data_IF_860655596322
#
_entry.id   IF_860655596322
#
_cell.length_a   1.000
_cell.length_b   1.000
_cell.length_c   1.000
_cell.angle_alpha   90.00
_cell.angle_beta   90.00
_cell.angle_gamma   90.00
#
_symmetry.space_group_name_H-M   'P 1'
#
loop_
_entity.id
_entity.type
_entity.pdbx_description
1 polymer ?
#
# COMPACT_ATOMS: atom_id res chain seq x y z
N UNK A 1 -2.94 14.87 -16.11
CA UNK A 1 -1.06 15.38 -16.53
C UNK A 1 -0.41 14.52 -17.19
N UNK A 2 -0.39 14.66 -18.43
CA UNK A 2 1.10 13.28 -18.89
C UNK A 2 2.02 14.47 -19.06
N UNK A 3 2.93 14.43 -17.82
CA UNK A 3 4.01 15.01 -18.15
C UNK A 3 5.45 14.75 -19.41
N UNK A 4 5.41 15.02 -20.46
CA UNK A 4 5.95 14.73 -21.50
C UNK A 4 7.47 14.82 -21.11
N UNK A 5 7.45 15.88 -19.89
CA UNK A 5 8.70 16.38 -19.52
C UNK A 5 8.75 16.00 -18.02
N UNK A 6 9.45 15.45 -17.18
CA UNK A 6 9.22 15.14 -15.82
C UNK A 6 10.04 16.03 -15.03
N UNK A 7 11.33 16.82 -15.89
CA UNK A 7 12.18 17.63 -14.78
C UNK A 7 11.37 19.26 -15.26
N UNK A 8 11.00 19.51 -16.00
CA UNK A 8 9.94 20.65 -15.91
C UNK A 8 8.86 20.36 -14.95
N UNK A 9 8.28 18.96 -15.26
CA UNK A 9 6.48 18.71 -13.85
C UNK A 9 7.71 18.84 -12.69
N UNK A 10 8.70 18.74 -12.44
CA UNK A 10 9.19 18.73 -11.09
C UNK A 10 9.73 19.73 -10.57
N UNK A 11 10.00 20.71 -11.43
CA UNK A 11 10.58 22.14 -11.12
C UNK A 11 9.11 23.07 -10.88
N UNK A 12 8.22 22.79 -11.86
CA UNK A 12 6.64 23.79 -11.65
C UNK A 12 6.27 23.34 -10.19
N UNK A 13 6.15 21.76 -9.65
CA UNK A 13 5.89 21.36 -8.54
C UNK A 13 6.39 21.79 -7.55
N UNK A 14 8.00 21.90 -7.48
CA UNK A 14 8.42 22.50 -6.62
C UNK A 14 8.48 23.99 -6.40
N UNK A 15 8.60 24.81 -7.66
CA UNK A 15 8.09 26.37 -7.35
C UNK A 15 6.60 26.56 -7.01
N UNK A 16 5.28 25.77 -7.67
CA UNK A 16 4.47 25.74 -6.74
C UNK A 16 4.29 25.64 -5.51
N UNK A 17 4.95 24.20 -4.58
CA UNK A 17 5.19 23.85 -3.63
C UNK A 17 5.83 25.00 -2.55
N UNK A 18 6.71 26.30 -3.10
CA UNK A 18 7.51 27.49 -2.00
C UNK A 18 6.45 28.24 -1.88
N UNK A 19 5.24 28.82 -2.73
CA UNK A 19 4.78 29.99 -2.87
C UNK A 19 3.03 29.54 -2.23
N UNK A 20 3.22 27.89 -2.12
CA UNK A 20 1.69 28.41 -1.58
C UNK A 20 1.71 27.88 0.14
N UNK A 21 0.56 28.42 1.19
CA UNK A 21 0.83 28.27 2.11
C UNK A 21 0.71 26.73 2.57
N UNK A 22 1.05 26.52 3.87
CA UNK A 22 1.12 25.23 4.63
C UNK A 22 -0.35 24.68 4.83
N UNK A 23 -1.32 23.31 4.21
CA UNK A 23 -2.07 22.91 4.72
C UNK A 23 -2.12 21.61 4.15
N UNK A 24 -2.83 21.03 4.73
CA UNK A 24 -3.25 19.59 4.47
C UNK A 24 -3.77 19.22 3.32
N UNK A 25 -4.21 20.21 2.81
CA UNK A 25 -4.68 20.25 0.93
C UNK A 25 -3.13 20.14 0.27
N UNK A 26 -2.39 21.29 0.55
CA UNK A 26 -1.20 21.19 0.21
C UNK A 26 -0.08 20.19 -0.14
N UNK A 27 0.06 19.35 1.28
CA UNK A 27 1.02 18.19 1.79
C UNK A 27 -0.33 17.22 0.72
N UNK A 28 -1.22 16.73 0.79
CA UNK A 28 -2.11 15.66 -0.04
C UNK A 28 -1.67 15.73 -1.52
N UNK A 29 -1.78 17.05 -1.97
CA UNK A 29 -0.91 17.35 -3.25
C UNK A 29 -0.10 17.05 -3.80
N UNK A 30 1.37 17.65 -2.87
CA UNK A 30 2.61 17.08 -2.93
C UNK A 30 2.30 15.37 -3.18
N UNK A 31 2.46 15.32 -1.95
CA UNK A 31 2.74 13.55 -1.51
C UNK A 31 1.83 12.88 -3.11
N UNK A 32 0.80 13.23 -3.98
CA UNK A 32 0.17 12.29 -4.63
C UNK A 32 0.95 12.79 -6.25
N UNK A 33 1.26 14.76 -6.20
CA UNK A 33 2.10 14.55 -7.13
C UNK A 33 3.40 13.91 -7.53
N UNK A 34 4.23 14.21 -6.09
CA UNK A 34 5.65 13.77 -5.80
C UNK A 34 5.56 11.65 -6.38
N UNK A 35 4.37 11.45 -5.82
CA UNK A 35 4.14 10.13 -6.31
C UNK A 35 4.09 9.65 -7.87
N UNK A 36 3.30 10.41 -8.70
CA UNK A 36 3.30 10.45 -10.26
C UNK A 36 4.74 10.70 -10.95
N UNK A 37 5.35 11.33 -10.48
CA UNK A 37 6.96 11.81 -11.20
C UNK A 37 7.78 11.22 -10.18
N UNK A 38 7.53 10.34 -9.60
CA UNK A 38 8.60 9.25 -9.15
C UNK A 38 9.47 9.93 -8.06
N UNK A 39 8.99 10.64 -7.54
CA UNK A 39 9.82 11.39 -6.34
C UNK A 39 9.65 10.60 -4.93
N UNK A 40 9.68 9.48 -4.84
CA UNK A 40 9.16 8.52 -3.98
C UNK A 40 9.47 9.13 -2.26
N UNK A 41 11.04 9.45 -2.36
CA UNK A 41 11.65 10.02 -1.05
C UNK A 41 11.10 11.38 -0.89
N UNK A 42 10.93 12.27 -1.41
CA UNK A 42 10.18 13.28 -1.26
C UNK A 42 8.68 13.12 -0.51
N UNK A 43 7.61 12.00 -1.27
CA UNK A 43 6.39 11.56 -0.64
C UNK A 43 6.47 10.76 0.46
N UNK A 44 7.27 10.06 0.77
CA UNK A 44 7.57 9.14 2.02
C UNK A 44 7.87 10.40 3.08
N UNK A 45 8.86 11.53 2.78
CA UNK A 45 9.17 12.62 4.15
C UNK A 45 7.43 12.93 4.08
N UNK A 46 6.74 13.58 3.82
CA UNK A 46 5.13 14.39 3.08
C UNK A 46 4.46 13.14 4.47
N UNK A 47 4.42 11.97 3.94
CA UNK A 47 3.82 11.05 4.51
C UNK A 47 3.66 10.85 6.03
N UNK A 48 5.13 10.41 6.52
CA UNK A 48 5.34 10.71 7.53
C UNK A 48 5.30 11.77 8.19
N UNK A 49 5.46 12.90 7.80
CA UNK A 49 5.21 14.28 9.24
C UNK A 49 3.47 14.18 8.99
N UNK A 50 2.57 13.87 8.12
CA UNK A 50 1.50 13.74 8.63
C UNK A 50 0.73 12.97 9.51
N UNK A 51 1.54 11.35 9.59
CA UNK A 51 1.54 10.80 10.41
C UNK A 51 1.69 11.41 12.13
N UNK A 52 2.26 12.00 12.41
CA UNK A 52 2.19 12.58 13.65
C UNK A 52 1.21 13.43 13.81
N UNK A 53 0.41 13.77 13.35
CA UNK A 53 -0.78 14.87 13.24
C UNK A 53 -2.21 13.98 13.08
N UNK A 54 -2.07 12.72 12.67
CA UNK A 54 -3.07 11.85 12.56
C UNK A 54 -3.56 11.48 14.05
N UNK A 55 -4.74 11.32 13.93
CA UNK A 55 -5.57 10.79 14.86
C UNK A 55 -5.44 8.95 15.02
N UNK A 56 -5.30 8.13 15.75
CA UNK A 56 -5.55 7.04 15.79
C UNK A 56 -7.18 6.55 14.79
N UNK A 57 -6.51 5.20 14.29
CA UNK A 57 -7.52 4.07 13.59
C UNK A 57 -7.46 4.67 11.99
N UNK A 58 -8.65 5.21 11.39
CA UNK A 58 -8.96 5.12 10.09
C UNK A 58 -7.58 6.14 8.91
N UNK A 59 -7.29 6.92 9.68
CA UNK A 59 -6.70 8.40 8.73
C UNK A 59 -5.28 7.97 9.05
N UNK A 60 -4.70 7.30 10.49
CA UNK A 60 -3.44 6.73 10.81
C UNK A 60 -3.00 5.23 10.18
N UNK A 61 -3.99 4.86 10.04
CA UNK A 61 -3.70 2.94 9.17
C UNK A 61 -3.72 3.57 7.97
N UNK A 62 -4.48 4.26 7.08
CA UNK A 62 -4.55 4.41 5.98
C UNK A 62 -3.00 5.47 5.52
N UNK A 63 -2.64 5.92 6.25
CA UNK A 63 -1.32 6.72 6.12
C UNK A 63 0.12 5.85 6.26
N UNK A 64 -0.11 4.61 7.12
CA UNK A 64 0.83 4.01 7.46
C UNK A 64 0.58 2.88 5.81
N UNK A 65 -0.09 2.60 5.16
CA UNK A 65 -0.73 1.59 4.01
C UNK A 65 0.10 2.53 2.79
N UNK A 66 0.11 4.23 2.95
CA UNK A 66 0.71 4.66 1.98
C UNK A 66 2.23 5.06 1.82
N UNK A 67 2.72 4.72 3.11
CA UNK A 67 4.13 4.55 3.16
C UNK A 67 4.41 3.21 2.54
N UNK A 68 4.39 2.05 2.91
CA UNK A 68 4.06 1.00 2.28
C UNK A 68 4.16 0.98 1.20
N UNK A 69 3.37 1.68 0.11
CA UNK A 69 2.96 1.88 -1.22
C UNK A 69 4.32 2.25 -2.01
N UNK A 70 4.39 3.50 -1.29
CA UNK A 70 5.91 4.35 -1.70
C UNK A 70 7.19 3.27 -1.23
N UNK A 71 7.25 2.65 -0.03
CA UNK A 71 8.58 2.04 -0.01
C UNK A 71 8.68 1.07 -0.83
N UNK A 72 7.07 0.60 -1.30
CA UNK A 72 7.37 -0.61 -2.42
C UNK A 72 7.97 -0.42 -3.73
N UNK A 73 7.18 0.95 -3.86
CA UNK A 73 8.19 1.31 -5.06
C UNK A 73 9.42 1.62 -5.15
N UNK A 74 9.79 1.87 -4.27
CA UNK A 74 11.49 1.68 -3.54
C UNK A 74 12.28 0.35 -3.62
N UNK A 75 11.50 -0.85 -3.94
CA UNK A 75 12.46 -1.66 -3.55
C UNK A 75 12.00 -2.58 -2.08
N UNK A 76 10.97 -2.42 -1.71
CA UNK A 76 10.66 -2.68 -0.67
C UNK A 76 11.42 -2.99 0.59
N UNK A 77 12.30 -1.82 1.04
CA UNK A 77 13.17 -2.44 1.72
C UNK A 77 13.12 -2.62 3.28
N UNK A 78 13.97 -3.34 4.05
CA UNK A 78 13.58 -4.14 5.24
C UNK A 78 12.13 -3.89 6.06
N UNK A 79 13.30 -2.76 6.69
CA UNK A 79 12.77 -2.16 7.86
C UNK A 79 11.29 -1.35 7.14
N UNK A 80 10.70 -0.97 6.76
CA UNK A 80 9.13 -0.98 6.30
C UNK A 80 8.18 -1.83 6.89
N UNK A 81 8.36 -2.76 7.17
CA UNK A 81 7.73 -3.80 7.51
C UNK A 81 6.85 -3.21 9.55
N UNK A 82 8.22 -3.01 9.53
CA UNK A 82 7.46 -1.98 10.97
C UNK A 82 6.28 -1.18 10.64
N UNK A 83 5.91 -0.31 9.59
CA UNK A 83 4.46 -0.25 9.11
C UNK A 83 3.49 -0.85 9.04
N UNK A 84 3.75 -2.16 8.64
CA UNK A 84 2.36 -3.50 8.55
C UNK A 84 2.06 -3.62 10.19
N UNK A 85 3.21 -3.46 10.61
CA UNK A 85 2.96 -3.98 12.33
C UNK A 85 2.12 -2.77 12.60
N UNK A 86 2.31 -1.70 12.41
CA UNK A 86 1.39 -0.15 12.98
C UNK A 86 0.13 -0.37 12.42
N UNK A 87 0.02 -0.78 11.47
CA UNK A 87 -1.55 -0.99 11.10
C UNK A 87 -2.00 -1.89 11.50
N UNK A 88 -1.46 -3.15 12.10
CA UNK A 88 -2.23 -3.87 12.82
C UNK A 88 -2.44 -3.82 13.93
N UNK A 89 -1.39 -2.71 14.74
CA UNK A 89 -2.09 -2.24 15.75
C UNK A 89 -3.38 -1.28 16.20
N UNK A 90 -3.22 -0.57 14.52
CA UNK A 90 -4.26 0.25 14.43
C UNK A 90 -5.43 -0.50 14.16
N UNK A 91 -5.92 -1.52 13.29
CA UNK A 91 -6.58 -2.14 13.05
C UNK A 91 -7.15 -2.84 14.10
N UNK A 92 -6.74 -3.12 15.03
CA UNK A 92 -7.43 -3.81 16.44
C UNK A 92 -8.39 -2.86 17.33
N UNK A 93 -8.16 -1.42 16.85
CA UNK A 93 -8.67 -0.24 17.39
C UNK A 93 -10.24 -0.06 17.04
N UNK A 94 -10.32 -0.87 15.42
CA UNK A 94 -11.68 -0.44 15.03
C UNK A 94 -11.97 -1.53 13.92
N UNK A 95 -13.02 -2.03 13.84
CA UNK A 95 -14.11 -3.23 12.79
C UNK A 95 -13.92 -2.97 11.30
N UNK A 96 -14.45 -1.05 11.06
CA UNK A 96 -14.77 -0.84 9.81
C UNK A 96 -13.73 -0.94 8.52
N UNK A 97 -12.43 -0.95 8.94
CA UNK A 97 -11.54 -1.35 7.87
C UNK A 97 -12.13 -2.90 7.03
N UNK A 98 -12.67 -3.58 7.80
CA UNK A 98 -12.88 -5.31 6.94
C UNK A 98 -13.96 -4.71 6.40
N UNK A 99 -14.96 -3.39 5.65
CA UNK A 99 -15.89 -3.83 5.26
C UNK A 99 -15.39 -2.33 4.19
N UNK A 100 -14.53 -1.33 3.92
CA UNK A 100 -14.56 -1.00 2.82
C UNK A 100 -13.27 -0.64 2.23
N UNK A 101 -13.00 0.04 1.25
CA UNK A 101 -11.44 0.48 0.29
C UNK A 101 -10.80 -0.19 1.12
N UNK A 102 -10.12 0.70 2.50
CA UNK A 102 -9.03 0.39 2.86
C UNK A 102 -8.62 -0.87 3.57
N UNK A 103 -9.43 -2.03 3.97
CA UNK A 103 -8.61 -2.89 4.24
C UNK A 103 -8.03 -3.63 3.00
N UNK A 104 -9.22 -4.01 1.59
CA UNK A 104 -8.83 -4.21 0.66
C UNK A 104 -7.42 -3.68 -0.01
N UNK A 105 -7.30 -1.86 -0.28
CA UNK A 105 -6.09 -1.50 -0.51
C UNK A 105 -4.88 -1.95 0.49
N UNK A 106 -4.85 -1.97 1.52
CA UNK A 106 -3.90 -2.44 2.94
C UNK A 106 -3.64 -4.03 2.70
N UNK A 107 -4.62 -4.83 1.95
CA UNK A 107 -4.07 -6.81 1.77
C UNK A 107 -3.14 -6.05 0.51
N UNK A 108 -3.83 -5.40 -0.34
CA UNK A 108 -2.47 -5.33 -1.85
C UNK A 108 -2.00 -5.11 -1.27
N UNK A 109 -1.59 -3.48 -0.78
CA UNK A 109 -0.11 -3.56 -0.86
C UNK A 109 0.95 -3.89 0.04
N UNK A 110 0.24 -5.00 0.99
CA UNK A 110 1.20 -5.75 2.29
C UNK A 110 1.70 -7.27 1.50
N UNK A 111 0.71 -7.57 0.00
CA UNK A 111 1.49 -8.47 -0.46
C UNK A 111 2.37 -8.07 -1.72
N UNK A 112 1.70 -6.54 -2.20
CA UNK A 112 2.89 -6.00 -3.22
C UNK A 112 4.00 -5.86 -2.57
N UNK A 113 4.52 -5.13 -1.00
CA UNK A 113 5.52 -5.62 -0.01
C UNK A 113 6.43 -6.99 -0.26
N UNK A 114 5.25 -8.27 0.16
CA UNK A 114 5.72 -9.30 0.37
C UNK A 114 6.51 -9.62 -0.97
N UNK A 115 6.45 -9.87 -2.24
CA UNK A 115 6.25 -10.17 -3.67
C UNK A 115 7.94 -9.29 -3.77
N UNK A 116 7.79 -7.82 -3.31
CA UNK A 116 9.28 -6.92 -4.01
C UNK A 116 9.98 -7.39 -3.04
N UNK A 117 10.08 -7.13 -1.26
CA UNK A 117 11.09 -6.79 -0.92
C UNK A 117 12.02 -8.44 -0.62
N UNK A 118 13.56 -8.21 -1.00
CA UNK A 118 14.27 -9.14 -0.94
C UNK A 118 14.56 -9.73 0.32
N UNK A 119 14.17 -9.42 1.46
CA UNK A 119 14.19 -10.30 2.81
C UNK A 119 13.66 -10.97 3.11
N UNK A 120 13.66 -12.27 3.36
CA UNK A 120 13.04 -13.81 3.57
C UNK A 120 12.25 -13.15 4.81
N UNK A 121 12.79 -12.64 5.59
CA UNK A 121 12.38 -12.53 6.77
C UNK A 121 10.59 -11.71 7.18
N UNK A 122 11.45 -10.39 6.66
CA UNK A 122 10.13 -9.52 6.06
C UNK A 122 9.01 -9.95 5.77
N UNK A 123 9.66 -10.25 3.93
CA UNK A 123 8.58 -10.61 3.18
C UNK A 123 7.51 -12.20 3.50
N UNK A 124 8.66 -12.98 4.54
CA UNK A 124 7.03 -14.00 4.47
C UNK A 124 6.34 -13.63 5.90
N UNK A 125 6.83 -12.51 6.49
CA UNK A 125 6.28 -11.63 7.67
C UNK A 125 5.23 -11.04 7.50
N UNK A 126 5.08 -10.47 6.64
CA UNK A 126 3.99 -9.36 5.78
C UNK A 126 3.55 -9.96 5.33
N UNK A 127 3.48 -11.45 4.16
CA UNK A 127 2.26 -12.40 3.82
C UNK A 127 1.40 -12.71 4.96
N UNK A 128 1.65 -13.14 5.97
CA UNK A 128 1.11 -13.70 7.10
C UNK A 128 0.23 -12.84 7.73
N UNK A 129 0.82 -10.79 8.12
CA UNK A 129 -0.34 -10.12 8.03
C UNK A 129 -1.42 -10.14 6.61
N UNK A 130 -1.02 -10.20 5.71
CA UNK A 130 -1.87 -10.08 4.78
C UNK A 130 -3.08 -11.27 4.54
N UNK A 131 -2.23 -12.42 4.81
CA UNK A 131 -3.24 -13.54 4.92
C UNK A 131 -4.22 -13.66 6.36
N UNK A 132 -3.57 -13.34 7.40
CA UNK A 132 -4.44 -12.95 8.46
C UNK A 132 -5.39 -11.72 7.79
N UNK A 133 -5.62 -10.35 7.61
CA UNK A 133 -6.46 -9.67 7.20
C UNK A 133 -7.69 -9.96 6.26
N UNK A 134 -6.84 -11.16 5.19
CA UNK A 134 -7.61 -11.52 3.98
C UNK A 134 -9.10 -12.17 4.59
N UNK A 135 -8.93 -12.62 5.25
CA UNK A 135 -9.89 -13.64 5.98
C UNK A 135 -10.81 -13.22 6.55
N UNK A 136 -10.42 -11.79 7.13
CA UNK A 136 -11.44 -10.63 7.81
C UNK A 136 -12.04 -9.49 6.92
N UNK A 137 -11.62 -9.20 5.92
CA UNK A 137 -12.07 -8.30 4.84
C UNK A 137 -12.98 -8.85 3.95
N UNK A 138 -13.91 -8.08 3.78
CA UNK A 138 -15.51 -9.17 2.96
C UNK A 138 -14.63 -9.09 1.51
N UNK A 139 -14.56 -10.06 0.96
CA UNK A 139 -14.04 -10.88 -0.50
C UNK A 139 -13.28 -9.80 -0.67
N UNK A 140 -12.06 -10.40 -1.07
CA UNK A 140 -11.13 -9.67 -2.04
C UNK A 140 -10.90 -9.29 -3.49
N UNK A 141 -10.81 -8.24 -4.15
CA UNK A 141 -11.01 -8.25 -5.09
C UNK A 141 -9.86 -8.78 -5.94
N UNK A 142 -10.34 -9.07 -7.19
CA UNK A 142 -9.57 -9.87 -7.85
C UNK A 142 -8.05 -9.34 -8.39
N UNK A 143 -7.43 -8.48 -8.20
CA UNK A 143 -5.96 -7.54 -8.19
C UNK A 143 -5.48 -8.04 -6.51
N UNK A 144 -5.68 -8.02 -5.59
CA UNK A 144 -5.45 -8.48 -4.42
C UNK A 144 -5.11 -9.62 -4.52
N UNK A 145 -6.11 -10.49 -4.59
CA UNK A 145 -6.01 -12.07 -4.72
C UNK A 145 -4.42 -12.32 -5.87
N UNK A 146 -4.32 -12.03 -6.54
CA UNK A 146 -3.04 -11.25 -7.77
C UNK A 146 -1.89 -11.57 -7.23
N UNK A 147 -2.12 -10.42 -6.17
CA UNK A 147 -0.95 -9.68 -5.57
C UNK A 147 -0.33 -10.79 -4.71
N UNK A 148 -1.55 -11.76 -3.98
CA UNK A 148 -1.50 -12.38 -2.72
C UNK A 148 -0.94 -13.78 -3.63
N UNK A 149 -0.96 -14.20 -4.90
CA UNK A 149 -0.61 -15.40 -5.71
C UNK A 149 1.09 -14.96 -5.62
N UNK A 150 1.40 -13.84 -6.17
CA UNK A 150 2.61 -13.68 -6.15
C UNK A 150 3.92 -13.72 -5.24
N UNK A 151 2.87 -12.75 -4.21
CA UNK A 151 3.62 -13.08 -2.95
C UNK A 151 4.17 -14.60 -2.56
N UNK A 152 3.02 -15.36 -2.24
CA UNK A 152 2.95 -16.62 -2.08
C UNK A 152 4.07 -17.29 -2.98
N UNK A 153 4.11 -17.13 -4.19
CA UNK A 153 5.26 -18.06 -5.21
C UNK A 153 6.42 -17.39 -4.84
N UNK A 154 7.10 -16.17 -4.59
CA UNK A 154 8.15 -15.27 -4.11
C UNK A 154 8.74 -16.12 -3.00
N UNK A 155 7.74 -16.93 -1.99
CA UNK A 155 8.61 -17.37 -0.85
C UNK A 155 8.31 -19.08 -1.00
N UNK A 156 7.88 -19.60 -2.21
CA UNK A 156 7.64 -20.79 -1.93
C UNK A 156 6.47 -21.46 -1.26
N UNK A 157 5.35 -20.54 -1.23
CA UNK A 157 4.36 -21.10 -0.31
C UNK A 157 3.38 -21.94 -1.20
N UNK A 158 3.85 -23.55 -1.28
CA UNK A 158 2.84 -23.86 -2.37
C UNK A 158 1.76 -23.86 -2.16
N UNK A 159 1.27 -24.29 -0.73
CA UNK A 159 -0.53 -24.36 -0.36
C UNK A 159 -1.24 -23.17 -0.54
N UNK A 160 -0.30 -22.09 -0.25
CA UNK A 160 -0.86 -20.89 -0.55
C UNK A 160 -1.11 -20.07 -1.18
N UNK A 161 -0.54 -20.73 -2.45
CA UNK A 161 0.25 -20.24 -3.88
C UNK A 161 -1.26 -20.93 -4.41
N UNK A 162 -1.77 -22.39 -4.37
CA UNK A 162 -2.90 -22.90 -4.97
C UNK A 162 -4.23 -22.55 -4.03
N UNK A 163 -4.55 -22.22 -3.14
CA UNK A 163 -5.56 -21.40 -2.41
C UNK A 163 -5.79 -19.72 -3.22
N UNK A 164 -4.74 -18.89 -3.12
CA UNK A 164 -5.16 -17.30 -3.69
C UNK A 164 -5.49 -17.88 -5.07
N UNK A 165 -4.91 -18.83 -6.21
CA UNK A 165 -5.48 -18.57 -7.60
C UNK A 165 -6.37 -19.09 -7.68
N UNK A 166 -6.83 -20.21 -6.65
CA UNK A 166 -8.36 -20.70 -7.19
C UNK A 166 -9.22 -19.92 -6.89
N UNK A 167 -8.62 -18.76 -5.76
CA UNK A 167 -9.56 -17.62 -5.74
C UNK A 167 -9.97 -16.64 -6.44
N UNK A 168 -8.49 -15.93 -6.83
CA UNK A 168 -8.55 -15.55 -8.01
C UNK A 168 -9.30 -16.04 -9.62
N UNK A 169 -9.07 -16.67 -10.01
CA UNK A 169 -9.91 -17.65 -11.41
C UNK A 169 -11.75 -17.84 -10.61
N UNK A 170 -12.24 -18.13 -9.57
CA UNK A 170 -13.71 -17.78 -9.08
C UNK A 170 -13.79 -16.48 -9.32
N UNK A 171 -13.23 -15.15 -9.19
CA UNK A 171 -12.91 -14.21 -8.95
C UNK A 171 -13.40 -13.32 -10.12
N UNK A 172 -11.83 -13.63 -11.18
CA UNK A 172 -12.07 -13.28 -12.40
C UNK A 172 -13.48 -14.03 -13.08
N UNK A 173 -13.43 -15.50 -12.98
CA UNK A 173 -14.90 -15.83 -13.82
C UNK A 173 -16.32 -15.06 -13.64
N UNK A 174 -16.49 -14.70 -12.12
CA UNK A 174 -17.60 -13.76 -11.66
C UNK A 174 -17.51 -12.51 -12.31
N UNK A 175 -16.73 -11.98 -12.57
CA UNK A 175 -16.38 -10.73 -13.22
C UNK A 175 -16.87 -10.75 -14.59
N UNK A 176 -15.96 -11.77 -15.41
CA UNK A 176 -16.17 -12.29 -16.96
C UNK A 176 -17.70 -12.43 -17.24
N UNK A 177 -18.20 -12.82 -16.38
CA UNK A 177 -20.05 -13.42 -16.58
C UNK A 177 -20.95 -12.23 -16.22
N UNK A 178 -20.50 -10.65 -15.63
CA UNK A 178 -20.97 -9.62 -15.52
C UNK A 178 -21.48 -8.61 -16.73
#
# INVERSE_FOLDING_TARGET
MYFDDIEKAKAYLELWASNEPESDRKQSYLEYAYKQIGEFEKAIQIVKKSIELKEPGFDKAGAYRDLIELYTQIGAPSDAIQYIEYIDVEFRKFDNWKLVGLGHMTVKSVFDYASTTNNPSSGKKAFKYADAWSKQVNKLPYVALESGVQAAVRWNMYLKTKKYRKLAEKERARIDSM
#
